data_IF_860871756218
#
_entry.id   IF_860871756218
#
_cell.length_a   1.000
_cell.length_b   1.000
_cell.length_c   1.000
_cell.angle_alpha   90.00
_cell.angle_beta   90.00
_cell.angle_gamma   90.00
#
_symmetry.space_group_name_H-M   'P 1'
#
loop_
_entity.id
_entity.type
_entity.pdbx_description
1 polymer ?
#
# COMPACT_ATOMS: atom_id res chain seq x y z
N UNK A 1 -10.72 27.89 -16.58
CA UNK A 1 -11.40 27.06 -17.39
C UNK A 1 -10.95 26.50 -18.80
N UNK A 2 -10.88 25.55 -18.74
CA UNK A 2 -10.29 24.41 -19.86
C UNK A 2 -11.80 24.72 -21.15
N UNK A 3 -10.89 24.91 -22.44
CA UNK A 3 -12.19 25.06 -23.33
C UNK A 3 -12.27 23.48 -23.29
N UNK A 4 -14.12 23.50 -22.77
CA UNK A 4 -14.51 22.25 -23.50
C UNK A 4 -14.44 21.96 -25.07
N UNK A 5 -13.59 20.84 -25.13
CA UNK A 5 -13.46 20.30 -26.02
C UNK A 5 -14.68 19.55 -26.86
N UNK A 6 -15.72 20.39 -27.55
CA UNK A 6 -16.69 19.89 -28.15
C UNK A 6 -16.14 18.86 -29.47
N UNK A 7 -17.02 17.83 -29.66
CA UNK A 7 -16.17 17.24 -30.74
C UNK A 7 -16.86 17.08 -31.72
N UNK A 8 -16.63 16.90 -33.22
CA UNK A 8 -17.59 16.21 -34.34
C UNK A 8 -17.41 15.12 -34.35
N UNK A 9 -18.31 14.32 -35.64
CA UNK A 9 -18.11 13.23 -35.61
C UNK A 9 -17.19 12.52 -35.66
N UNK A 10 -16.09 13.28 -36.66
CA UNK A 10 -14.68 11.84 -37.29
C UNK A 10 -13.86 11.78 -35.59
N UNK A 11 -14.17 13.66 -35.08
CA UNK A 11 -13.29 13.37 -33.87
C UNK A 11 -13.70 12.25 -32.51
N UNK A 12 -15.46 11.93 -32.55
CA UNK A 12 -15.70 11.23 -32.08
C UNK A 12 -15.88 9.51 -32.61
N UNK A 13 -15.39 9.25 -33.89
CA UNK A 13 -14.74 8.36 -33.64
C UNK A 13 -13.07 7.56 -33.89
N UNK A 14 -12.57 8.90 -33.87
CA UNK A 14 -11.21 8.73 -33.61
C UNK A 14 -10.91 8.87 -31.58
N UNK A 15 -11.96 8.94 -30.87
CA UNK A 15 -11.67 9.47 -29.40
C UNK A 15 -12.73 7.51 -28.94
N UNK A 16 -13.05 7.06 -29.78
CA UNK A 16 -13.87 5.85 -29.50
C UNK A 16 -13.16 4.33 -29.89
N UNK A 17 -11.80 4.91 -31.24
CA UNK A 17 -11.20 3.90 -31.58
C UNK A 17 -12.16 2.97 -32.84
N UNK A 18 -13.21 3.81 -33.29
CA UNK A 18 -14.65 2.99 -33.94
C UNK A 18 -14.01 3.91 -35.46
N UNK A 19 -14.87 2.78 -36.91
CA UNK A 19 -15.10 3.68 -37.70
C UNK A 19 -15.77 4.37 -37.73
N UNK A 20 -15.54 5.78 -38.37
CA UNK A 20 -16.69 7.04 -38.94
C UNK A 20 -18.02 6.40 -40.06
N UNK A 21 -17.89 5.03 -40.31
CA UNK A 21 -18.95 4.53 -40.84
C UNK A 21 -19.83 4.05 -39.92
N UNK A 22 -19.61 3.35 -39.18
CA UNK A 22 -20.69 2.85 -38.18
C UNK A 22 -21.20 4.14 -37.39
N UNK A 23 -20.50 5.27 -37.16
CA UNK A 23 -21.12 6.07 -36.17
C UNK A 23 -21.84 7.02 -37.39
N UNK A 24 -21.53 7.39 -38.55
CA UNK A 24 -22.62 7.69 -39.26
C UNK A 24 -23.77 6.92 -39.58
N UNK A 25 -23.91 5.94 -39.50
CA UNK A 25 -24.89 4.88 -39.43
C UNK A 25 -26.18 5.25 -38.24
N UNK A 26 -25.16 5.25 -37.04
CA UNK A 26 -25.82 5.23 -35.73
C UNK A 26 -26.38 6.62 -35.72
N UNK A 27 -25.87 7.55 -36.34
CA UNK A 27 -26.69 8.56 -36.00
C UNK A 27 -27.84 8.96 -37.50
N UNK A 28 -27.93 8.79 -38.81
CA UNK A 28 -28.61 8.61 -39.37
C UNK A 28 -29.84 7.67 -39.03
N UNK A 29 -29.85 6.60 -38.25
CA UNK A 29 -30.88 5.92 -37.46
C UNK A 29 -31.58 6.38 -36.12
N UNK A 30 -30.81 7.57 -35.50
CA UNK A 30 -31.04 7.89 -34.82
C UNK A 30 -30.89 7.00 -33.07
N UNK A 31 -29.98 6.48 -33.29
CA UNK A 31 -29.56 5.42 -32.68
C UNK A 31 -28.19 5.98 -31.94
N UNK A 32 -27.27 7.07 -32.21
CA UNK A 32 -26.63 7.56 -31.65
C UNK A 32 -26.54 8.44 -30.02
N UNK A 33 -25.85 9.32 -29.60
CA UNK A 33 -25.89 9.94 -28.53
C UNK A 33 -26.62 11.41 -29.01
N UNK A 34 -27.02 12.00 -28.03
CA UNK A 34 -27.64 13.28 -28.22
C UNK A 34 -26.79 14.38 -28.52
N UNK A 35 -26.95 15.20 -29.44
CA UNK A 35 -25.55 16.16 -29.78
C UNK A 35 -26.07 16.93 -28.73
N UNK A 36 -24.93 18.00 -28.13
CA UNK A 36 -24.92 18.89 -26.97
C UNK A 36 -25.03 20.26 -27.83
N UNK A 37 -25.17 20.13 -29.16
CA UNK A 37 -25.22 21.51 -29.81
C UNK A 37 -25.16 21.56 -31.59
N UNK A 38 -25.29 22.30 -31.93
CA UNK A 38 -25.01 22.36 -33.21
C UNK A 38 -24.43 23.71 -33.49
N UNK A 39 -23.51 23.41 -34.51
CA UNK A 39 -22.78 25.20 -34.89
C UNK A 39 -22.98 24.93 -36.71
N UNK A 40 -23.37 25.68 -37.26
CA UNK A 40 -23.67 26.17 -38.29
C UNK A 40 -24.37 25.00 -39.26
N UNK A 41 -25.36 24.10 -38.78
CA UNK A 41 -25.87 23.02 -38.98
C UNK A 41 -25.23 21.81 -39.13
N UNK A 42 -23.84 21.69 -38.12
CA UNK A 42 -23.20 20.69 -38.09
C UNK A 42 -23.20 20.11 -36.37
N UNK A 43 -23.91 18.95 -35.97
CA UNK A 43 -24.09 18.83 -34.56
C UNK A 43 -22.68 18.64 -33.72
N UNK A 44 -22.58 18.60 -32.43
CA UNK A 44 -21.24 18.23 -31.87
C UNK A 44 -22.00 17.81 -30.52
N UNK A 45 -20.99 17.04 -29.90
CA UNK A 45 -20.70 16.01 -28.81
C UNK A 45 -20.00 16.59 -27.70
N UNK A 46 -20.40 16.18 -25.99
CA UNK A 46 -19.54 16.22 -25.60
C UNK A 46 -18.72 14.78 -25.51
N UNK A 47 -17.81 14.57 -25.22
CA UNK A 47 -16.71 13.61 -25.35
C UNK A 47 -17.38 12.43 -24.31
N UNK A 48 -17.57 12.90 -23.20
CA UNK A 48 -18.47 11.78 -22.01
C UNK A 48 -19.30 11.53 -22.22
N UNK A 49 -20.61 12.05 -22.84
CA UNK A 49 -21.93 11.73 -23.12
C UNK A 49 -21.68 10.16 -24.92
N UNK A 50 -20.45 10.48 -25.59
CA UNK A 50 -20.31 9.83 -26.52
C UNK A 50 -19.73 8.54 -25.97
N UNK A 51 -18.68 8.51 -24.75
CA UNK A 51 -18.03 7.39 -24.59
C UNK A 51 -19.66 6.41 -23.16
N UNK A 52 -20.70 7.44 -22.67
CA UNK A 52 -21.47 6.70 -22.13
C UNK A 52 -22.46 5.73 -23.08
N UNK A 53 -22.52 6.78 -24.03
CA UNK A 53 -23.51 5.79 -25.22
C UNK A 53 -22.38 4.50 -25.89
N UNK A 54 -21.17 4.81 -26.13
CA UNK A 54 -20.53 3.47 -26.62
C UNK A 54 -20.08 2.59 -25.34
N UNK A 55 -20.23 2.82 -23.94
CA UNK A 55 -20.32 1.92 -23.33
C UNK A 55 -21.68 0.92 -23.37
N UNK A 56 -22.77 1.56 -23.82
CA UNK A 56 -23.77 0.98 -23.20
C UNK A 56 -24.22 -0.16 -24.81
N UNK A 57 -23.36 -0.27 -26.10
CA UNK A 57 -23.80 -0.72 -27.20
C UNK A 57 -23.34 -2.13 -26.44
N UNK A 58 -22.16 -2.56 -25.54
CA UNK A 58 -21.87 -4.10 -25.18
C UNK A 58 -20.49 -4.19 -24.54
N UNK A 59 -20.13 -5.38 -24.39
CA UNK A 59 -19.13 -5.43 -23.00
C UNK A 59 -17.45 -4.82 -23.43
N UNK A 60 -17.86 -5.24 -25.21
CA UNK A 60 -16.52 -5.06 -25.67
C UNK A 60 -16.36 -3.28 -25.61
N UNK A 61 -17.50 -2.54 -26.18
CA UNK A 61 -17.16 -0.73 -26.09
C UNK A 61 -16.96 -0.72 -24.89
N UNK A 62 -17.41 -1.35 -23.97
CA UNK A 62 -17.52 -0.69 -22.13
C UNK A 62 -16.02 -1.15 -21.86
N UNK A 63 -15.65 -2.03 -22.03
CA UNK A 63 -14.35 -2.51 -21.89
C UNK A 63 -12.80 -1.47 -22.36
N UNK A 64 -13.24 -0.68 -23.37
CA UNK A 64 -12.44 0.41 -23.55
C UNK A 64 -12.79 2.04 -23.31
N UNK A 65 -13.58 1.93 -23.03
CA UNK A 65 -13.96 3.22 -21.50
C UNK A 65 -13.63 3.08 -20.04
N UNK A 66 -14.08 4.16 -19.61
CA UNK A 66 -13.05 4.04 -17.70
C UNK A 66 -14.79 3.45 -17.58
N UNK A 67 -14.86 3.33 -16.51
CA UNK A 67 -16.01 2.02 -15.95
C UNK A 67 -16.99 3.17 -15.30
N UNK A 68 -16.69 4.46 -14.94
CA UNK A 68 -17.15 5.39 -14.43
C UNK A 68 -18.41 5.67 -15.82
N UNK A 69 -18.20 5.44 -16.70
CA UNK A 69 -19.08 5.65 -17.92
C UNK A 69 -19.66 4.53 -18.26
N UNK A 70 -19.78 3.43 -17.67
CA UNK A 70 -20.68 2.11 -17.86
C UNK A 70 -22.23 2.56 -17.34
N UNK A 71 -23.15 2.02 -18.27
CA UNK A 71 -24.62 2.32 -17.99
C UNK A 71 -24.23 1.40 -16.40
N UNK A 72 -24.80 2.42 -15.38
CA UNK A 72 -25.56 2.25 -14.04
C UNK A 72 -26.71 0.41 -14.07
N UNK A 73 -26.58 0.16 -13.07
CA UNK A 73 -27.59 -0.94 -13.36
C UNK A 73 -28.21 -1.26 -12.15
N UNK A 74 -29.38 -1.67 -12.38
CA UNK A 74 -30.60 -1.31 -11.15
C UNK A 74 -30.63 -3.07 -10.66
N UNK A 75 -30.02 -4.18 -11.37
CA UNK A 75 -30.21 -5.55 -10.72
C UNK A 75 -29.01 -5.65 -10.32
N UNK A 76 -28.24 -5.98 -9.06
CA UNK A 76 -27.34 -6.41 -8.40
C UNK A 76 -26.76 -7.56 -9.53
N UNK A 77 -25.09 -6.95 -9.57
CA UNK A 77 -24.27 -7.73 -10.86
C UNK A 77 -24.39 -8.75 -10.15
N UNK A 78 -24.03 -10.42 -10.69
CA UNK A 78 -23.41 -11.55 -10.41
C UNK A 78 -21.82 -11.21 -10.00
N UNK A 79 -21.98 -11.77 -8.70
CA UNK A 79 -20.79 -12.75 -7.82
C UNK A 79 -20.21 -13.48 -8.21
N UNK A 80 -18.90 -13.55 -8.77
CA UNK A 80 -18.37 -14.55 -9.48
C UNK A 80 -17.31 -15.58 -8.64
N UNK A 81 -17.30 -14.94 -7.04
CA UNK A 81 -16.25 -15.42 -6.56
C UNK A 81 -14.99 -14.72 -6.59
N UNK A 82 -13.86 -15.11 -5.86
CA UNK A 82 -12.26 -14.10 -5.58
C UNK A 82 -11.60 -15.17 -6.11
N UNK A 83 -10.49 -14.49 -7.05
CA UNK A 83 -9.59 -15.12 -7.16
C UNK A 83 -8.13 -15.04 -6.34
N UNK A 84 -7.13 -15.71 -6.19
CA UNK A 84 -6.01 -15.44 -5.43
C UNK A 84 -4.96 -15.42 -5.88
N UNK A 85 -4.18 -14.74 -6.10
CA UNK A 85 -2.92 -14.72 -7.13
C UNK A 85 -1.37 -14.55 -6.09
N UNK A 86 -1.21 -16.17 -6.67
CA UNK A 86 0.01 -16.55 -5.37
C UNK A 86 1.05 -15.54 -6.35
N UNK A 87 1.80 -15.00 -6.04
CA UNK A 87 3.42 -14.67 -6.46
C UNK A 87 4.14 -15.30 -5.72
N UNK A 88 5.11 -16.47 -5.79
CA UNK A 88 6.28 -16.60 -5.40
C UNK A 88 7.36 -16.10 -4.67
N UNK A 89 7.64 -14.35 -4.99
CA UNK A 89 8.76 -13.66 -4.70
C UNK A 89 8.15 -13.08 -4.28
N UNK A 90 6.75 -12.57 -3.44
CA UNK A 90 5.73 -12.21 -2.49
C UNK A 90 5.37 -13.14 -1.21
N UNK A 91 5.41 -12.36 0.08
CA UNK A 91 5.03 -12.95 0.78
C UNK A 91 3.62 -13.63 1.14
N UNK A 92 2.67 -12.87 0.23
CA UNK A 92 1.47 -12.12 0.51
C UNK A 92 0.34 -12.20 -0.73
N UNK A 93 -0.36 -13.05 -0.38
CA UNK A 93 -1.31 -13.45 -1.76
C UNK A 93 -2.37 -11.85 -1.88
N UNK A 94 -2.48 -11.91 -3.44
CA UNK A 94 -3.54 -10.75 -3.79
C UNK A 94 -4.87 -11.51 -3.92
N UNK A 95 -6.07 -10.93 -3.63
CA UNK A 95 -7.34 -11.10 -4.11
C UNK A 95 -7.97 -10.32 -4.66
N UNK A 96 -8.51 -11.16 -6.16
CA UNK A 96 -9.64 -10.16 -6.64
C UNK A 96 -10.86 -10.84 -6.43
N UNK A 97 -11.55 -9.88 -5.98
CA UNK A 97 -13.21 -10.30 -6.09
C UNK A 97 -13.86 -9.50 -7.30
N UNK A 98 -14.55 -10.64 -8.25
CA UNK A 98 -15.20 -10.50 -9.28
C UNK A 98 -16.52 -10.28 -9.24
N UNK A 99 -17.33 -9.75 -10.68
CA UNK A 99 -18.33 -9.12 -10.47
C UNK A 99 -18.95 -9.43 -12.16
N UNK A 100 -19.97 -10.06 -12.44
CA UNK A 100 -20.47 -10.10 -14.07
C UNK A 100 -21.50 -9.02 -13.89
N UNK A 101 -21.79 -8.22 -14.85
CA UNK A 101 -22.44 -7.35 -15.04
C UNK A 101 -22.50 -7.26 -16.95
N UNK A 102 -23.85 -6.35 -16.99
CA UNK A 102 -24.09 -5.96 -18.70
C UNK A 102 -22.93 -5.80 -19.41
N UNK A 103 -21.90 -4.79 -19.01
CA UNK A 103 -21.25 -4.49 -19.30
C UNK A 103 -19.50 -5.19 -19.33
N UNK A 104 -19.80 -6.54 -19.04
CA UNK A 104 -18.44 -7.38 -18.58
C UNK A 104 -18.09 -7.36 -16.88
N UNK A 105 -17.00 -7.90 -17.31
CA UNK A 105 -16.51 -8.43 -15.60
C UNK A 105 -15.90 -7.42 -15.00
N UNK A 106 -16.19 -7.16 -13.75
CA UNK A 106 -15.38 -6.38 -13.10
C UNK A 106 -14.26 -6.71 -11.96
N UNK A 107 -13.28 -6.55 -11.90
CA UNK A 107 -11.97 -7.22 -10.80
C UNK A 107 -11.82 -6.34 -10.04
N UNK A 108 -12.01 -6.42 -8.72
CA UNK A 108 -11.19 -5.96 -7.58
C UNK A 108 -10.31 -6.08 -6.86
N UNK A 109 -9.28 -5.54 -7.19
CA UNK A 109 -8.11 -5.76 -6.55
C UNK A 109 -7.75 -5.71 -5.04
N UNK A 110 -7.82 -6.51 -4.27
CA UNK A 110 -7.44 -6.07 -2.40
C UNK A 110 -5.85 -6.35 -2.37
N UNK A 111 -4.85 -5.14 -1.84
CA UNK A 111 -3.52 -5.82 -1.39
C UNK A 111 -3.40 -5.82 0.24
N UNK A 112 -2.71 -6.69 0.69
CA UNK A 112 -2.29 -6.75 1.87
C UNK A 112 -1.36 -5.65 2.74
N UNK A 113 -0.30 -5.82 1.56
CA UNK A 113 0.74 -4.78 1.28
C UNK A 113 1.06 -3.58 0.61
N UNK A 114 0.86 -2.17 0.58
CA UNK A 114 1.32 -1.41 0.25
C UNK A 114 3.17 -0.91 -0.16
N UNK A 115 3.96 -1.33 0.53
CA UNK A 115 5.32 -1.44 0.77
C UNK A 115 6.00 -2.00 -0.63
N UNK A 116 5.40 -2.77 -1.33
CA UNK A 116 6.12 -4.02 -2.17
C UNK A 116 5.69 -2.91 -3.60
N UNK A 117 6.86 -2.46 -3.35
CA UNK A 117 6.83 -1.48 -5.09
C UNK A 117 7.24 -1.96 -6.85
N UNK A 118 7.56 -3.22 -6.02
CA UNK A 118 7.37 -4.24 -7.53
C UNK A 118 5.80 -4.46 -7.60
N UNK A 119 4.86 -3.74 -7.45
CA UNK A 119 3.85 -3.59 -8.22
C UNK A 119 3.68 -4.53 -9.62
N UNK A 120 3.35 -5.70 -9.55
CA UNK A 120 2.52 -6.69 -10.79
C UNK A 120 2.01 -5.22 -11.35
N UNK A 121 2.50 -5.54 -13.13
CA UNK A 121 1.69 -4.24 -13.99
C UNK A 121 0.71 -4.61 -13.60
N UNK A 122 -0.69 -4.20 -13.80
CA UNK A 122 -1.65 -3.71 -12.99
C UNK A 122 -2.53 -4.94 -14.95
N UNK A 123 -1.99 -3.96 -15.55
CA UNK A 123 -1.80 -4.60 -17.22
C UNK A 123 -1.53 -6.30 -17.26
N UNK A 124 -0.63 -6.54 -16.68
CA UNK A 124 -0.34 -8.15 -16.65
C UNK A 124 -1.54 -8.77 -16.20
N UNK A 125 -1.90 -8.38 -14.72
CA UNK A 125 -2.84 -8.84 -14.14
C UNK A 125 -4.31 -8.96 -14.70
N UNK A 126 -4.75 -8.16 -15.73
CA UNK A 126 -6.05 -7.80 -16.15
C UNK A 126 -6.18 -9.04 -17.34
N UNK A 127 -5.54 -9.35 -18.06
CA UNK A 127 -5.75 -11.19 -19.03
C UNK A 127 -5.58 -11.92 -17.73
N UNK A 128 -5.02 -12.29 -17.16
CA UNK A 128 -4.40 -13.12 -15.35
C UNK A 128 -5.99 -13.85 -15.00
N UNK A 129 -6.56 -12.54 -14.50
CA UNK A 129 -7.90 -12.62 -13.78
C UNK A 129 -9.04 -12.72 -15.11
N UNK A 130 -9.15 -12.68 -16.32
CA UNK A 130 -9.99 -12.36 -17.24
C UNK A 130 -11.21 -11.53 -17.12
N UNK A 131 -10.89 -10.10 -16.71
CA UNK A 131 -11.90 -9.07 -16.10
C UNK A 131 -11.60 -8.35 -17.43
N UNK A 132 -12.98 -7.21 -17.69
CA UNK A 132 -13.04 -6.49 -18.52
C UNK A 132 -11.94 -5.09 -18.24
N UNK A 133 -12.29 -4.77 -16.92
CA UNK A 133 -11.53 -3.73 -16.58
C UNK A 133 -10.77 -4.35 -14.69
N UNK A 134 -10.04 -4.17 -14.27
CA UNK A 134 -9.45 -4.43 -13.10
C UNK A 134 -9.39 -3.09 -12.51
N UNK A 135 -9.74 -2.88 -10.87
CA UNK A 135 -9.39 -1.59 -9.77
C UNK A 135 -8.70 -2.43 -8.86
N UNK A 136 -7.55 -1.83 -8.75
CA UNK A 136 -7.07 -1.72 -7.55
C UNK A 136 -7.36 -0.94 -6.41
N UNK A 137 -7.73 -1.55 -5.22
CA UNK A 137 -8.16 -0.50 -3.89
C UNK A 137 -7.51 -0.03 -3.65
N UNK A 138 -6.65 1.40 -3.29
CA UNK A 138 -5.93 2.21 -2.39
C UNK A 138 -6.17 1.78 -1.29
N UNK A 139 -4.96 2.01 -0.26
CA UNK A 139 -4.75 2.00 1.56
C UNK A 139 -5.61 3.36 1.68
N UNK A 140 -5.69 4.48 1.54
CA UNK A 140 -6.76 5.24 1.60
C UNK A 140 -8.30 6.02 1.97
N UNK A 141 -8.79 6.39 2.46
CA UNK A 141 -10.13 6.55 2.35
C UNK A 141 -10.80 7.81 2.03
N UNK A 142 -11.19 9.00 1.65
CA UNK A 142 -11.74 10.09 1.42
C UNK A 142 -13.33 10.48 1.08
N UNK A 143 -13.73 11.37 0.73
CA UNK A 143 -15.31 11.61 0.66
C UNK A 143 -16.07 11.12 0.08
N UNK A 144 -15.46 10.23 -1.20
CA UNK A 144 -15.74 9.09 -2.27
C UNK A 144 -15.13 7.67 -2.13
N UNK A 145 -15.13 7.59 -1.02
CA UNK A 145 -14.63 5.99 -0.50
C UNK A 145 -12.75 6.19 -0.61
N UNK A 146 -12.53 4.78 -0.69
CA UNK A 146 -11.02 4.90 -1.19
C UNK A 146 -10.55 5.06 -2.84
N UNK A 147 -9.51 5.20 -2.64
CA UNK A 147 -9.02 5.59 -3.95
C UNK A 147 -9.05 4.16 -4.67
N UNK A 148 -9.50 4.76 -5.86
CA UNK A 148 -9.38 3.37 -6.90
C UNK A 148 -8.65 3.47 -8.15
N UNK A 149 -7.53 2.75 -8.26
CA UNK A 149 -6.75 2.47 -9.77
C UNK A 149 -6.85 2.03 -10.71
N UNK A 150 -7.66 2.03 -12.18
CA UNK A 150 -8.00 0.97 -12.43
C UNK A 150 -7.45 0.66 -14.06
N UNK A 151 -7.95 -0.25 -14.86
CA UNK A 151 -7.03 -0.62 -16.09
C UNK A 151 -7.90 -1.51 -16.45
N UNK A 152 -8.07 -1.06 -17.86
CA UNK A 152 -8.79 -1.95 -18.93
C UNK A 152 -8.50 -2.65 -20.15
N UNK A 153 -8.99 -3.69 -20.05
CA UNK A 153 -8.63 -4.96 -20.22
C UNK A 153 -7.86 -4.73 -22.14
N UNK A 154 -8.71 -3.89 -22.86
CA UNK A 154 -8.50 -3.40 -24.41
C UNK A 154 -7.25 -2.18 -24.42
N UNK A 155 -7.15 -1.43 -23.25
CA UNK A 155 -6.00 -0.76 -23.29
C UNK A 155 -4.78 -0.97 -21.70
N UNK A 156 -4.56 -1.84 -21.79
CA UNK A 156 -3.91 -2.48 -20.50
C UNK A 156 -2.37 -1.46 -20.21
N UNK A 157 -2.15 -1.03 -20.99
CA UNK A 157 -1.16 0.02 -20.80
C UNK A 157 -1.58 1.78 -19.83
N UNK A 158 -3.09 1.72 -19.99
CA UNK A 158 -3.43 3.25 -19.85
C UNK A 158 -3.80 3.03 -18.69
N UNK A 159 -3.75 3.91 -17.53
CA UNK A 159 -4.40 3.62 -15.91
C UNK A 159 -4.85 4.53 -15.91
N UNK A 160 -6.45 4.88 -15.01
CA UNK A 160 -7.21 6.22 -14.79
C UNK A 160 -7.32 5.95 -13.30
N UNK A 161 -8.03 6.84 -12.77
CA UNK A 161 -8.56 7.21 -11.72
C UNK A 161 -10.00 6.47 -11.38
N UNK A 162 -10.31 5.97 -10.81
CA UNK A 162 -11.63 5.44 -10.59
C UNK A 162 -12.12 5.96 -9.50
N UNK A 163 -13.75 5.65 -9.61
CA UNK A 163 -15.15 6.13 -8.75
C UNK A 163 -15.65 5.19 -7.64
N UNK A 164 -15.43 5.13 -6.68
CA UNK A 164 -16.01 4.17 -5.86
C UNK A 164 -17.03 4.13 -5.91
N UNK A 165 -18.27 5.37 -5.75
CA UNK A 165 -19.46 5.41 -5.89
C UNK A 165 -20.06 4.75 -7.43
N UNK A 166 -19.58 5.51 -8.20
CA UNK A 166 -19.60 5.16 -9.66
C UNK A 166 -19.60 3.74 -9.80
N UNK A 167 -19.11 3.54 -9.37
CA UNK A 167 -18.74 1.64 -9.62
C UNK A 167 -20.11 0.69 -8.89
N UNK A 168 -19.97 1.45 -7.25
CA UNK A 168 -21.27 1.14 -6.76
C UNK A 168 -22.46 1.29 -7.43
N UNK A 169 -22.72 2.22 -8.46
CA UNK A 169 -23.72 1.64 -9.62
C UNK A 169 -23.60 1.09 -10.71
N UNK A 170 -22.62 0.98 -11.09
CA UNK A 170 -22.59 -0.12 -12.42
C UNK A 170 -22.81 -1.33 -11.77
N UNK A 171 -22.31 -1.49 -10.54
CA UNK A 171 -22.26 -2.81 -9.98
C UNK A 171 -23.84 -3.14 -9.26
N UNK A 172 -24.67 -2.16 -9.29
CA UNK A 172 -26.21 -2.09 -8.87
C UNK A 172 -26.17 -2.55 -7.09
N UNK A 173 -24.95 -2.69 -6.68
CA UNK A 173 -24.80 -2.87 -5.05
C UNK A 173 -23.55 -2.34 -4.18
N UNK A 174 -23.76 -2.03 -2.92
CA UNK A 174 -22.37 -2.02 -1.81
C UNK A 174 -21.63 -2.60 -2.25
N UNK A 175 -20.34 -1.83 -2.53
CA UNK A 175 -18.77 -2.48 -2.55
C UNK A 175 -18.81 -2.90 -0.94
N UNK A 176 -17.73 -4.03 -1.09
CA UNK A 176 -17.14 -4.48 0.30
C UNK A 176 -16.07 -3.07 0.77
N UNK A 177 -15.90 -2.70 1.68
CA UNK A 177 -14.25 -2.01 2.47
C UNK A 177 -13.96 -3.30 3.42
N UNK A 178 -12.45 -3.27 2.96
CA UNK A 178 -11.68 -3.93 4.07
C UNK A 178 -10.55 -2.77 4.94
N UNK A 179 -11.04 -1.98 5.94
CA UNK A 179 -9.84 -1.37 6.82
C UNK A 179 -8.55 -1.90 6.05
N UNK A 180 -7.58 -0.95 5.88
CA UNK A 180 -5.78 -1.34 5.65
C UNK A 180 -5.21 -2.78 6.24
N UNK A 181 -5.63 -2.52 7.90
CA UNK A 181 -4.86 -3.50 8.45
C UNK A 181 -6.20 -4.78 8.98
N UNK A 182 -7.03 -4.81 7.94
CA UNK A 182 -8.14 -5.87 8.15
C UNK A 182 -8.06 -6.95 6.74
N UNK A 183 -7.13 -6.67 5.61
CA UNK A 183 -7.52 -6.72 4.52
C UNK A 183 -6.28 -8.76 4.29
N UNK A 184 -6.99 -9.16 5.08
CA UNK A 184 -6.32 -10.71 5.59
C UNK A 184 -7.12 -11.59 3.70
N UNK A 185 -5.68 -12.21 3.46
CA UNK A 185 -6.64 -12.69 1.43
C UNK A 185 -7.82 -13.93 1.90
N UNK A 186 -7.10 -14.13 3.27
CA UNK A 186 -8.31 -15.86 3.27
C UNK A 186 -9.97 -15.28 3.58
N UNK A 187 -9.60 -14.61 4.30
CA UNK A 187 -11.61 -12.86 4.80
C UNK A 187 -11.39 -12.80 3.42
N UNK A 188 -11.02 -11.95 2.76
CA UNK A 188 -11.59 -11.15 1.44
C UNK A 188 -11.61 -12.61 0.17
N UNK A 189 -11.48 -13.77 0.49
CA UNK A 189 -11.62 -14.77 -0.52
C UNK A 189 -12.71 -15.23 -0.33
N UNK A 190 -12.91 -15.11 1.28
CA UNK A 190 -14.12 -16.01 1.70
C UNK A 190 -15.72 -15.14 1.77
N UNK A 191 -15.76 -14.28 1.19
CA UNK A 191 -16.54 -12.59 1.50
C UNK A 191 -17.22 -12.76 0.18
N UNK A 192 -18.67 -12.75 0.28
CA UNK A 192 -19.67 -12.99 -0.76
C UNK A 192 -20.40 -11.50 -0.80
N UNK A 193 -21.35 -11.07 -1.32
CA UNK A 193 -22.49 -10.23 -1.16
C UNK A 193 -23.28 -10.28 0.03
N UNK A 194 -23.78 -9.25 0.68
CA UNK A 194 -24.62 -9.35 1.77
C UNK A 194 -24.09 -10.46 3.24
N UNK A 195 -22.87 -10.54 3.06
CA UNK A 195 -22.48 -11.61 4.05
C UNK A 195 -22.28 -10.51 5.34
N UNK A 196 -22.55 -11.17 7.05
CA UNK A 196 -22.50 -9.92 7.86
C UNK A 196 -20.62 -9.65 8.11
N UNK A 197 -20.51 -8.45 8.69
CA UNK A 197 -19.02 -8.21 9.19
C UNK A 197 -18.22 -9.08 9.45
N UNK A 198 -16.97 -9.23 9.62
CA UNK A 198 -16.68 -10.08 10.21
C UNK A 198 -15.74 -10.29 11.27
N UNK A 199 -15.22 -10.45 12.65
CA UNK A 199 -14.14 -10.32 13.59
C UNK A 199 -13.17 -10.85 13.13
N UNK A 200 -11.35 -9.67 13.05
CA UNK A 200 -10.66 -10.54 12.27
C UNK A 200 -9.31 -9.51 13.48
N UNK A 201 -8.19 -10.28 13.31
CA UNK A 201 -7.21 -9.54 14.07
C UNK A 201 -6.49 -8.77 13.09
N UNK A 202 -6.43 -7.73 13.46
CA UNK A 202 -5.70 -6.43 12.79
C UNK A 202 -3.83 -7.27 12.25
N UNK A 203 -3.54 -7.24 11.23
CA UNK A 203 -2.24 -7.03 10.58
C UNK A 203 -1.61 -5.90 10.83
N UNK A 204 -0.25 -6.33 11.11
CA UNK A 204 0.61 -5.54 11.59
C UNK A 204 2.13 -5.07 10.13
N UNK A 205 2.19 -3.98 10.15
CA UNK A 205 3.05 -3.23 9.12
C UNK A 205 4.10 -4.17 9.40
N UNK A 206 4.86 -4.78 10.06
CA UNK A 206 5.89 -5.44 10.10
C UNK A 206 5.52 -7.10 10.78
N UNK A 207 6.65 -8.22 10.42
CA UNK A 207 6.36 -9.00 10.85
C UNK A 207 6.80 -9.27 12.05
N UNK A 208 5.75 -9.87 12.76
CA UNK A 208 6.00 -10.11 14.61
C UNK A 208 6.65 -11.42 14.49
N UNK A 209 6.19 -12.77 13.43
CA UNK A 209 6.53 -13.98 14.31
C UNK A 209 8.12 -14.35 14.20
N UNK A 210 9.61 -13.86 13.58
CA UNK A 210 10.30 -13.47 14.05
C UNK A 210 10.76 -12.92 15.33
N UNK A 211 10.32 -12.13 16.05
CA UNK A 211 10.01 -11.56 17.58
C UNK A 211 9.55 -12.40 18.12
N UNK A 212 8.17 -13.00 18.10
CA UNK A 212 7.42 -14.16 18.74
C UNK A 212 8.55 -15.73 19.19
N UNK A 213 9.73 -16.06 17.79
CA UNK A 213 9.83 -16.95 17.61
C UNK A 213 11.34 -16.59 18.48
N UNK A 214 12.24 -15.55 18.40
CA UNK A 214 13.36 -15.04 19.46
C UNK A 214 12.64 -15.09 21.25
N UNK A 215 11.22 -14.40 21.15
CA UNK A 215 10.91 -14.22 22.64
C UNK A 215 10.86 -15.26 23.07
N UNK A 216 10.17 -17.11 22.56
CA UNK A 216 10.45 -17.94 23.29
C UNK A 216 11.37 -18.30 24.12
N UNK A 217 12.45 -18.26 23.08
CA UNK A 217 14.06 -18.83 23.44
C UNK A 217 14.49 -18.15 24.71
N UNK A 218 13.82 -16.94 25.49
CA UNK A 218 13.74 -16.44 26.75
C UNK A 218 13.19 -16.68 27.65
N UNK A 219 13.87 -16.67 29.30
CA UNK A 219 11.88 -16.70 30.37
C UNK A 219 11.19 -15.56 29.92
N UNK A 220 10.20 -15.32 30.47
CA UNK A 220 9.41 -13.71 30.25
C UNK A 220 9.97 -12.95 31.42
N UNK A 221 10.86 -13.32 32.42
CA UNK A 221 11.01 -11.68 33.19
C UNK A 221 12.18 -11.72 32.51
N UNK A 222 12.97 -11.97 31.80
CA UNK A 222 14.07 -11.56 31.22
C UNK A 222 14.11 -10.43 30.04
N UNK A 223 15.22 -9.48 29.99
CA UNK A 223 14.92 -7.69 29.67
C UNK A 223 14.80 -8.21 28.13
N UNK A 224 15.23 -9.05 27.25
CA UNK A 224 15.06 -9.53 25.62
C UNK A 224 13.80 -10.08 25.49
N UNK A 225 12.86 -10.75 26.24
CA UNK A 225 11.92 -11.69 26.00
C UNK A 225 11.01 -9.81 25.92
N UNK A 226 10.61 -8.95 27.18
CA UNK A 226 10.20 -8.15 27.34
C UNK A 226 9.98 -7.13 26.46
N UNK A 227 11.45 -6.99 25.83
CA UNK A 227 11.43 -5.89 24.85
C UNK A 227 11.28 -6.21 23.40
N UNK A 228 11.05 -7.66 23.16
CA UNK A 228 9.95 -8.23 22.01
C UNK A 228 8.97 -7.88 22.00
N UNK A 229 8.30 -8.65 23.05
CA UNK A 229 6.66 -8.96 23.38
C UNK A 229 6.18 -7.28 23.76
N UNK A 230 7.02 -6.12 24.40
CA UNK A 230 6.76 -4.99 24.37
C UNK A 230 6.59 -4.31 22.61
N UNK A 231 7.21 -4.92 21.79
CA UNK A 231 7.46 -4.44 20.26
C UNK A 231 6.44 -5.21 19.94
N UNK A 232 6.20 -6.74 19.48
CA UNK A 232 4.94 -6.97 19.03
C UNK A 232 2.93 -6.45 19.64
N UNK A 233 3.34 -5.80 21.45
CA UNK A 233 2.30 -5.28 21.80
C UNK A 233 1.49 -4.24 20.70
N UNK A 234 3.11 -3.06 20.85
CA UNK A 234 2.81 -1.57 20.09
C UNK A 234 2.44 -1.83 18.78
N UNK A 235 2.90 -2.68 18.08
CA UNK A 235 2.61 -2.58 16.35
C UNK A 235 1.08 -3.22 16.43
N UNK A 236 1.04 -4.24 16.96
CA UNK A 236 -0.40 -5.03 17.28
C UNK A 236 -1.69 -3.92 17.44
N UNK A 237 -0.99 -3.05 18.75
CA UNK A 237 -1.93 -2.06 18.98
C UNK A 237 -2.39 -0.96 18.04
N UNK A 238 -1.11 -0.47 17.54
CA UNK A 238 -1.22 0.61 16.25
C UNK A 238 -2.11 0.11 15.59
N UNK A 239 -2.08 -1.08 14.62
CA UNK A 239 -2.46 -1.59 13.61
C UNK A 239 -4.00 -2.07 13.79
N UNK A 240 -4.71 -2.47 15.20
CA UNK A 240 -5.72 -2.29 15.73
C UNK A 240 -6.30 -0.73 15.79
N UNK A 241 -6.24 0.03 16.22
CA UNK A 241 -5.98 1.58 16.34
C UNK A 241 -6.21 2.19 15.13
N UNK A 242 -4.85 2.00 13.91
CA UNK A 242 -5.45 2.26 12.70
C UNK A 242 -6.64 1.52 11.91
N UNK A 243 -7.00 0.28 12.00
CA UNK A 243 -8.16 0.03 11.20
C UNK A 243 -9.18 0.11 12.18
N UNK A 244 -9.87 0.57 13.59
CA UNK A 244 -10.71 1.43 14.15
C UNK A 244 -10.85 3.23 13.79
N UNK A 245 -9.65 3.60 13.43
CA UNK A 245 -9.58 4.97 12.71
C UNK A 245 -10.26 5.07 11.39
N UNK A 246 -9.78 3.92 10.24
CA UNK A 246 -10.38 3.96 9.26
C UNK A 246 -12.00 3.89 8.78
N UNK A 247 -12.06 3.16 9.93
CA UNK A 247 -13.80 3.13 10.17
C UNK A 247 -14.46 4.13 10.58
N UNK A 248 -14.00 4.92 11.39
CA UNK A 248 -13.94 6.09 12.75
C UNK A 248 -14.43 7.07 10.65
N UNK A 249 -13.38 7.03 9.88
CA UNK A 249 -13.71 8.13 8.85
C UNK A 249 -14.00 7.60 8.13
N UNK A 250 -14.97 6.37 8.13
CA UNK A 250 -15.79 5.72 7.21
C UNK A 250 -17.53 6.31 7.51
N UNK A 251 -17.61 6.45 9.43
CA UNK A 251 -18.51 6.54 9.48
C UNK A 251 -18.91 8.38 9.69
N UNK A 252 -18.02 8.95 9.61
CA UNK A 252 -17.67 10.19 9.45
C UNK A 252 -18.19 10.83 8.27
N UNK A 253 -17.97 10.33 7.09
CA UNK A 253 -18.07 10.22 5.59
C UNK A 253 -19.67 10.07 5.63
N UNK A 254 -19.76 8.60 5.77
CA UNK A 254 -21.33 8.42 5.77
C UNK A 254 -22.13 9.11 6.36
N UNK A 255 -22.30 9.91 7.73
CA UNK A 255 -22.83 10.46 8.43
C UNK A 255 -23.31 12.22 7.33
N UNK A 256 -21.83 12.43 6.98
CA UNK A 256 -22.08 13.79 5.93
C UNK A 256 -22.84 13.31 5.16
N UNK A 257 -22.60 12.52 4.27
CA UNK A 257 -23.44 11.89 3.25
C UNK A 257 -25.04 11.83 3.13
N UNK A 258 -25.45 11.73 4.40
CA UNK A 258 -26.73 11.47 5.10
C UNK A 258 -27.21 12.74 5.25
N UNK A 259 -26.23 13.61 5.54
CA UNK A 259 -26.72 15.04 6.35
C UNK A 259 -26.62 15.67 4.90
N UNK A 260 -25.98 15.61 3.57
CA UNK A 260 -26.07 16.07 2.85
C UNK A 260 -26.63 15.85 1.23
N UNK A 261 -27.51 14.98 1.01
CA UNK A 261 -28.30 14.01 -0.12
C UNK A 261 -27.63 14.90 -1.51
N UNK A 262 -28.49 15.88 -1.33
CA UNK A 262 -28.29 16.36 -2.88
C UNK A 262 -27.19 16.86 -3.60
N UNK A 263 -25.87 17.01 -2.33
CA UNK A 263 -24.66 17.79 -2.65
C UNK A 263 -23.97 15.93 -3.26
N UNK A 264 -24.20 14.60 -2.69
CA UNK A 264 -23.50 13.57 -2.49
C UNK A 264 -24.86 12.49 -2.67
N UNK A 265 -25.29 12.11 -4.07
CA UNK A 265 -26.92 11.45 -3.95
C UNK A 265 -26.15 9.99 -4.63
N UNK A 266 -26.35 9.15 -3.17
CA UNK A 266 -25.89 7.64 -3.00
C UNK A 266 -24.84 7.45 -2.86
N UNK A 267 -23.96 8.51 -2.41
CA UNK A 267 -22.84 8.36 -1.73
C UNK A 267 -22.87 7.29 -0.43
N UNK A 268 -24.08 7.66 0.72
CA UNK A 268 -23.94 6.81 1.86
C UNK A 268 -24.52 5.43 1.46
N UNK A 269 -24.76 4.62 0.83
CA UNK A 269 -25.79 3.53 0.43
C UNK A 269 -24.06 2.67 -0.84
N UNK A 270 -23.33 3.72 -1.35
CA UNK A 270 -22.00 2.68 -2.05
C UNK A 270 -20.95 1.65 -0.90
N UNK A 271 -21.23 1.80 0.26
CA UNK A 271 -19.83 0.79 0.95
C UNK A 271 -20.69 0.36 2.00
N UNK A 272 -20.51 -1.06 2.41
CA UNK A 272 -20.68 -1.84 3.27
C UNK A 272 -19.25 -2.11 3.82
N UNK A 273 -19.09 -1.87 5.34
CA UNK A 273 -18.22 -2.99 6.31
C UNK A 273 -17.75 -4.29 6.07
N UNK A 274 -16.94 -4.90 5.27
CA UNK A 274 -16.49 -5.95 5.57
C UNK A 274 -16.26 -6.53 6.40
N UNK A 275 -15.24 -6.02 7.86
CA UNK A 275 -14.46 -6.78 8.60
C UNK A 275 -14.34 -5.17 9.46
N UNK A 276 -14.42 -6.00 10.80
CA UNK A 276 -14.21 -5.14 12.33
C UNK A 276 -12.68 -5.33 13.11
N UNK A 277 -11.98 -4.72 13.42
CA UNK A 277 -10.63 -5.18 14.21
C UNK A 277 -11.00 -6.12 15.42
N UNK A 278 -10.94 -7.35 16.25
CA UNK A 278 -11.05 -7.34 17.67
C UNK A 278 -10.74 -6.13 18.24
N UNK A 279 -11.45 -5.89 19.36
CA UNK A 279 -11.60 -5.14 20.66
C UNK A 279 -10.56 -6.38 21.90
N UNK A 280 -9.78 -5.20 22.29
CA UNK A 280 -9.15 -6.15 23.14
C UNK A 280 -8.10 -7.13 23.13
N UNK A 281 -7.08 -7.47 22.42
CA UNK A 281 -6.81 -8.32 22.54
C UNK A 281 -5.87 -8.73 23.34
N UNK A 282 -4.97 -9.28 23.90
CA UNK A 282 -4.30 -9.89 24.95
C UNK A 282 -2.68 -9.16 25.02
N UNK A 283 -2.83 -8.29 24.22
CA UNK A 283 -1.06 -7.82 23.69
C UNK A 283 -1.56 -6.29 23.49
N UNK A 284 -2.78 -5.57 24.27
CA UNK A 284 -3.04 -4.54 24.23
C UNK A 284 -2.86 -4.07 25.65
N UNK A 285 -1.89 -2.90 25.49
CA UNK A 285 -1.97 -2.64 26.88
C UNK A 285 0.30 -2.93 27.32
N UNK A 286 0.76 -2.93 26.32
CA UNK A 286 2.27 -3.24 26.57
C UNK A 286 3.09 -1.68 26.66
N UNK A 287 2.14 -0.59 26.85
CA UNK A 287 2.72 0.77 27.16
C UNK A 287 3.28 1.08 28.60
N UNK A 288 4.69 0.97 28.54
CA UNK A 288 5.33 1.54 29.38
C UNK A 288 6.22 0.37 30.02
N UNK A 289 6.91 0.01 28.80
CA UNK A 289 8.27 -1.05 28.79
C UNK A 289 9.09 0.29 29.40
N UNK A 290 10.16 -0.08 30.60
CA UNK A 290 11.03 0.86 31.16
C UNK A 290 12.02 0.67 29.57
N UNK A 291 12.56 1.82 29.27
CA UNK A 291 13.56 2.50 28.12
C UNK A 291 14.88 1.39 28.59
N UNK A 292 15.19 1.57 29.38
CA UNK A 292 16.52 0.84 30.43
C UNK A 292 16.41 -0.69 30.09
N UNK A 293 15.60 -1.61 30.31
CA UNK A 293 14.96 -2.40 29.72
C UNK A 293 14.76 -2.99 28.68
N UNK A 294 14.15 -2.39 27.88
CA UNK A 294 14.33 -2.02 25.99
C UNK A 294 15.27 -2.01 25.98
N UNK A 295 16.49 -1.09 26.39
CA UNK A 295 17.74 -1.26 25.57
C UNK A 295 18.66 -2.27 25.93
N UNK A 296 18.30 -2.70 27.32
CA UNK A 296 19.38 -3.68 27.82
C UNK A 296 18.48 -5.05 26.59
N UNK A 297 17.39 -5.69 26.75
CA UNK A 297 17.09 -6.36 25.55
C UNK A 297 17.89 -6.40 24.21
N UNK A 298 17.43 -5.04 24.05
CA UNK A 298 17.47 -5.07 22.70
C UNK A 298 19.02 -5.06 22.45
N UNK A 299 19.90 -4.48 23.15
CA UNK A 299 21.52 -4.41 23.29
C UNK A 299 21.95 -5.90 23.26
N UNK A 300 21.41 -6.95 24.19
CA UNK A 300 21.73 -8.33 23.73
C UNK A 300 21.49 -9.00 22.38
N UNK A 301 20.16 -8.88 21.79
CA UNK A 301 19.88 -9.52 20.25
C UNK A 301 21.08 -8.45 19.49
N UNK A 302 21.48 -7.20 19.62
CA UNK A 302 22.16 -6.56 18.86
C UNK A 302 23.51 -7.41 18.39
N UNK A 303 23.95 -7.81 19.57
CA UNK A 303 25.84 -8.67 19.66
C UNK A 303 25.48 -10.22 19.22
N UNK A 304 24.31 -10.47 18.62
CA UNK A 304 24.07 -11.99 18.24
C UNK A 304 24.51 -12.31 17.38
N UNK A 305 25.01 -13.24 16.33
CA UNK A 305 25.08 -13.45 15.18
C UNK A 305 24.07 -14.58 14.40
N UNK A 306 23.04 -14.42 15.09
CA UNK A 306 22.38 -15.81 14.69
C UNK A 306 21.36 -15.02 13.48
N UNK A 307 20.73 -15.82 12.53
CA UNK A 307 19.87 -14.98 11.33
C UNK A 307 18.04 -14.81 12.47
N UNK A 308 17.81 -15.34 13.13
CA UNK A 308 16.73 -15.19 13.59
C UNK A 308 16.96 -13.94 14.62
N UNK A 309 18.21 -13.26 15.26
CA UNK A 309 18.66 -12.51 15.84
C UNK A 309 18.40 -11.03 14.79
N UNK A 310 19.04 -11.35 13.35
CA UNK A 310 18.79 -10.47 12.50
C UNK A 310 17.52 -10.09 11.99
N UNK A 311 16.45 -11.57 11.75
CA UNK A 311 15.38 -10.92 11.24
C UNK A 311 14.51 -9.85 12.50
N UNK A 312 14.72 -10.56 13.58
CA UNK A 312 14.12 -9.15 14.72
C UNK A 312 14.58 -8.30 14.50
N UNK A 313 15.75 -7.58 14.30
CA UNK A 313 16.42 -6.48 14.06
C UNK A 313 15.76 -5.56 13.05
N UNK A 314 15.94 -6.36 12.21
CA UNK A 314 15.42 -5.90 10.95
C UNK A 314 13.63 -5.09 11.35
N UNK A 315 12.40 -5.95 11.37
CA UNK A 315 11.42 -6.03 11.93
C UNK A 315 11.20 -4.16 12.52
N UNK A 316 12.44 -4.19 13.81
CA UNK A 316 13.03 -3.32 15.12
C UNK A 316 12.87 -1.88 13.90
N UNK A 317 13.77 -1.82 13.03
CA UNK A 317 14.51 -0.85 11.91
C UNK A 317 13.08 -0.59 11.18
N UNK A 318 12.40 -1.12 10.47
CA UNK A 318 11.39 -0.97 9.76
C UNK A 318 10.06 -0.22 10.74
N UNK A 319 9.80 -0.48 11.65
CA UNK A 319 8.78 -0.28 12.49
C UNK A 319 9.62 1.39 13.16
N UNK A 320 10.20 1.89 14.13
CA UNK A 320 10.99 2.92 14.74
C UNK A 320 12.16 3.19 14.65
N UNK A 321 13.14 2.90 13.78
CA UNK A 321 14.21 2.90 12.84
C UNK A 321 15.46 2.73 14.32
N UNK A 322 14.94 1.29 15.07
CA UNK A 322 15.36 1.09 16.13
C UNK A 322 15.81 1.85 17.17
N UNK A 323 14.58 2.53 17.85
CA UNK A 323 15.00 3.79 18.81
C UNK A 323 15.58 3.72 20.34
N UNK A 324 15.90 2.10 20.34
CA UNK A 324 16.23 1.87 21.13
C UNK A 324 17.54 1.18 21.36
N UNK A 325 18.23 1.30 20.30
CA UNK A 325 19.39 0.45 19.65
C UNK A 325 20.71 1.62 19.86
N UNK A 326 21.75 0.98 20.41
CA UNK A 326 22.80 2.48 20.76
C UNK A 326 23.25 2.87 19.71
N UNK A 327 22.89 2.58 18.28
CA UNK A 327 23.22 3.47 17.39
C UNK A 327 22.01 3.84 16.21
N UNK A 328 21.00 4.50 16.74
CA UNK A 328 19.84 4.87 16.26
C UNK A 328 19.90 6.13 15.28
N UNK A 329 21.24 6.86 15.14
CA UNK A 329 21.84 7.74 14.42
C UNK A 329 23.20 7.36 13.15
N UNK A 330 22.96 7.74 12.18
CA UNK A 330 23.87 7.44 10.74
C UNK A 330 24.66 8.62 10.62
N UNK A 331 26.13 8.50 10.46
CA UNK A 331 27.04 9.32 10.32
C UNK A 331 27.20 9.17 9.08
N UNK A 332 27.00 10.18 7.48
CA UNK A 332 28.22 10.04 6.32
C UNK A 332 29.61 10.82 6.91
N UNK A 333 30.34 10.02 6.42
CA UNK A 333 31.29 10.40 6.38
C UNK A 333 32.17 10.40 5.31
N UNK A 334 32.91 11.55 5.10
CA UNK A 334 33.83 11.76 3.37
C UNK A 334 35.37 11.40 3.56
N UNK A 335 35.90 9.96 3.35
CA UNK A 335 37.01 9.40 3.22
C UNK A 335 37.91 10.01 3.32
N UNK A 336 37.90 11.39 2.11
CA UNK A 336 38.93 11.87 1.46
C UNK A 336 39.09 12.99 2.85
N UNK A 337 38.14 13.49 3.71
CA UNK A 337 38.17 14.40 4.67
C UNK A 337 39.26 13.67 5.86
N UNK A 338 39.52 15.13 6.94
CA UNK A 338 40.71 14.54 7.72
C UNK A 338 40.28 13.53 8.65
N UNK A 339 39.27 13.52 8.79
CA UNK A 339 37.90 12.38 10.12
C UNK A 339 37.94 11.48 9.56
N UNK A 340 37.96 10.65 8.09
CA UNK A 340 37.02 10.08 7.41
C UNK A 340 38.24 9.18 7.39
N UNK A 341 39.82 9.86 6.79
CA UNK A 341 40.71 9.16 6.38
C UNK A 341 41.65 8.97 8.12
N UNK A 342 41.53 9.36 8.95
CA UNK A 342 41.61 9.01 10.51
C UNK A 342 41.17 7.88 10.82
N UNK A 343 39.94 7.90 10.60
CA UNK A 343 38.61 6.89 10.99
C UNK A 343 39.02 5.35 10.46
N UNK A 344 39.71 5.37 9.04
CA UNK A 344 39.58 4.69 7.73
C UNK A 344 41.07 3.87 8.25
N UNK A 345 41.93 4.52 8.66
CA UNK A 345 43.27 3.06 8.89
C UNK A 345 43.10 3.28 10.34
N UNK A 346 41.85 2.89 10.87
CA UNK A 346 41.84 2.51 12.86
C UNK A 346 40.68 1.29 12.05
N UNK A 347 40.20 1.04 11.38
CA UNK A 347 38.89 -0.53 11.02
C UNK A 347 39.67 -1.41 10.93
N UNK A 348 39.61 -2.68 11.45
CA UNK A 348 39.40 -3.82 11.62
C UNK A 348 38.94 -5.11 10.76
N UNK A 349 39.09 -5.62 10.14
CA UNK A 349 37.74 -6.78 9.84
C UNK A 349 37.21 -7.43 10.97
N UNK A 350 36.05 -7.60 11.07
CA UNK A 350 35.22 -8.14 12.19
C UNK A 350 34.35 -9.34 11.40
N UNK A 351 33.45 -10.22 12.23
CA UNK A 351 32.21 -10.94 11.74
C UNK A 351 30.86 -10.10 12.09
N UNK A 352 30.28 -10.33 11.28
CA UNK A 352 28.80 -10.21 11.23
C UNK A 352 28.22 -10.15 12.36
N UNK A 353 28.04 -9.63 13.35
CA UNK A 353 26.47 -9.46 14.34
C UNK A 353 25.24 -8.39 13.59
N UNK A 354 24.31 -8.73 14.60
CA UNK A 354 22.19 -8.47 14.30
C UNK A 354 23.02 -6.79 13.67
N UNK A 355 23.37 -6.58 14.54
CA UNK A 355 23.84 -4.67 14.83
C UNK A 355 24.18 -4.36 13.36
N UNK A 356 25.56 -4.97 12.46
CA UNK A 356 25.82 -4.89 11.72
C UNK A 356 24.85 -5.39 10.59
N UNK A 357 24.23 -6.82 10.27
CA UNK A 357 23.52 -6.57 9.61
C UNK A 357 22.42 -6.06 9.21
N UNK A 358 21.57 -5.23 10.81
CA UNK A 358 20.86 -4.20 10.68
C UNK A 358 20.68 -2.94 9.69
N UNK A 359 22.18 -2.43 9.83
CA UNK A 359 22.89 -1.28 9.51
C UNK A 359 22.92 -1.52 7.64
N UNK A 360 23.60 -2.83 7.50
CA UNK A 360 23.55 -2.88 5.89
C UNK A 360 22.16 -3.04 5.52
N UNK A 361 21.34 -3.25 5.68
CA UNK A 361 19.85 -3.36 5.67
C UNK A 361 19.00 -2.35 5.34
N UNK A 362 19.40 -1.32 5.68
CA UNK A 362 18.70 -0.08 5.31
C UNK A 362 17.54 -0.17 4.63
N UNK A 363 16.67 1.19 4.87
CA UNK A 363 15.72 0.85 3.83
C UNK A 363 15.65 0.98 1.92
N UNK A 364 16.69 1.15 2.05
CA UNK A 364 17.97 0.97 0.79
C UNK A 364 18.01 -0.18 0.59
N UNK A 365 17.48 -0.96 -0.70
CA UNK A 365 18.20 -2.73 -0.75
C UNK A 365 19.71 -3.01 -1.49
N UNK A 366 20.71 -1.72 -1.64
CA UNK A 366 21.86 -1.97 -2.31
C UNK A 366 22.93 -1.33 -1.51
N UNK A 367 23.26 -3.16 -1.03
CA UNK A 367 24.82 -3.07 -0.27
C UNK A 367 25.42 -4.36 -0.82
N UNK A 368 26.90 -4.33 -1.21
CA UNK A 368 27.55 -5.37 -1.42
C UNK A 368 28.44 -5.80 -0.33
N UNK A 369 28.65 -7.25 -0.16
CA UNK A 369 29.57 -8.04 0.64
C UNK A 369 30.33 -7.73 2.25
N UNK A 370 31.24 -8.81 2.44
CA UNK A 370 30.94 -9.27 3.88
C UNK A 370 32.39 -8.95 4.53
N UNK A 371 32.73 -7.70 4.70
CA UNK A 371 33.63 -7.38 5.14
C UNK A 371 32.97 -6.04 6.42
N UNK A 372 33.38 -6.30 7.68
CA UNK A 372 32.67 -5.13 8.75
C UNK A 372 34.08 -4.47 9.11
N UNK A 373 34.22 -3.67 8.82
CA UNK A 373 35.10 -2.67 9.58
C UNK A 373 34.94 -2.28 11.39
N UNK A 374 35.15 -2.97 11.94
CA UNK A 374 35.05 -2.13 13.37
C UNK A 374 36.48 -1.01 13.73
N UNK A 375 36.33 -0.05 14.20
CA UNK A 375 37.11 0.61 15.16
C UNK A 375 37.09 0.33 16.61
N UNK A 376 38.18 -0.79 16.89
CA UNK A 376 38.44 -0.95 17.99
C UNK A 376 38.58 0.01 19.19
N UNK A 377 38.72 1.62 18.92
CA UNK A 377 38.82 2.71 20.21
C UNK A 377 37.59 3.21 20.26
N UNK A 378 36.67 3.06 19.14
CA UNK A 378 35.42 3.70 19.36
C UNK A 378 34.43 2.88 19.65
N UNK A 379 34.09 1.49 19.56
CA UNK A 379 32.92 0.50 19.05
C UNK A 379 32.40 0.87 18.40
N UNK A 380 32.67 1.14 16.97
CA UNK A 380 31.67 2.14 16.14
C UNK A 380 31.76 0.90 14.68
N UNK A 381 30.77 0.88 14.08
CA UNK A 381 30.28 -0.03 13.11
C UNK A 381 30.72 0.62 11.61
N UNK A 382 31.32 0.68 10.39
CA UNK A 382 31.40 1.16 10.16
C UNK A 382 31.20 -0.04 8.59
N UNK A 383 30.36 0.86 7.59
CA UNK A 383 29.83 0.53 6.16
C UNK A 383 30.27 1.07 4.93
N UNK A 384 30.18 -0.26 3.64
CA UNK A 384 30.30 0.67 2.41
C UNK A 384 28.91 0.73 1.48
N UNK A 385 28.56 1.85 0.89
CA UNK A 385 27.42 2.40 0.34
C UNK A 385 27.67 2.28 -0.80
N UNK A 386 26.65 1.78 -1.84
CA UNK A 386 26.96 0.95 -3.39
C UNK A 386 26.56 2.65 -4.23
N UNK A 387 27.68 3.04 -4.85
CA UNK A 387 27.64 4.04 -5.60
C UNK A 387 28.21 5.45 -5.39
N UNK A 388 28.93 5.71 -4.30
CA UNK A 388 29.66 6.45 -3.43
C UNK A 388 31.31 6.15 -3.66
N UNK A 389 31.93 6.84 -4.07
CA UNK A 389 33.17 7.10 -3.98
C UNK A 389 33.62 7.15 -2.39
N UNK A 390 32.54 7.18 -1.59
CA UNK A 390 32.80 7.87 -0.20
C UNK A 390 32.13 6.18 0.67
N UNK A 391 32.70 5.55 1.76
CA UNK A 391 31.91 4.80 3.04
C UNK A 391 30.96 5.49 3.83
N UNK A 392 30.08 5.25 4.25
CA UNK A 392 28.86 5.58 4.76
C UNK A 392 29.16 5.30 6.46
N UNK A 393 29.33 6.03 7.35
CA UNK A 393 29.74 5.03 8.77
C UNK A 393 28.40 5.34 9.82
N UNK A 394 28.35 4.41 10.53
CA UNK A 394 27.33 4.19 11.53
C UNK A 394 28.02 4.67 13.30
N UNK A 395 26.99 5.11 13.67
CA UNK A 395 27.71 5.61 14.79
C UNK A 395 27.13 5.40 16.12
N UNK A 396 27.33 4.61 17.03
CA UNK A 396 26.73 4.11 17.80
C UNK A 396 26.74 5.39 19.07
N UNK A 397 25.54 5.63 19.95
CA UNK A 397 25.59 7.22 21.24
C UNK A 397 26.08 6.29 22.08
N UNK A 398 27.29 5.97 22.24
CA UNK A 398 27.65 5.69 23.85
C UNK A 398 29.15 6.42 23.67
N UNK A 399 29.29 7.67 22.90
CA UNK A 399 30.27 8.22 23.23
C UNK A 399 29.86 9.11 24.74
N UNK A 400 30.29 8.72 25.88
CA UNK A 400 30.27 9.97 26.94
C UNK A 400 30.60 11.04 26.14
N UNK A 401 30.52 11.92 26.79
CA UNK A 401 31.46 13.50 26.70
C UNK A 401 32.66 13.89 27.59
N UNK A 402 33.55 12.92 26.67
CA UNK A 402 35.10 13.35 27.73
C UNK A 402 35.90 13.25 26.56
N UNK A 403 36.11 12.97 25.42
CA UNK A 403 36.59 13.31 24.55
C UNK A 403 36.52 14.41 23.75
N UNK A 404 35.68 15.47 23.44
CA UNK A 404 35.23 16.50 22.65
C UNK A 404 35.41 17.65 23.91
N UNK A 405 36.12 18.06 25.04
CA UNK A 405 36.70 19.17 25.77
C UNK A 405 38.05 19.33 25.27
N UNK A 406 38.83 19.02 24.35
CA UNK A 406 40.18 19.71 23.88
C UNK A 406 40.26 20.35 22.92
N UNK A 407 39.74 20.82 21.88
CA UNK A 407 39.53 21.55 20.89
C UNK A 407 38.91 22.56 20.70
N UNK A 408 39.46 23.91 21.82
CA UNK A 408 38.92 24.90 21.81
C UNK A 408 40.25 26.03 22.34
N UNK A 409 40.69 26.30 21.83
CA UNK A 409 41.72 27.59 21.26
C UNK A 409 42.79 27.57 20.64
N UNK A 410 42.70 27.92 19.59
CA UNK A 410 43.99 29.14 18.96
C UNK A 410 43.22 29.80 17.99
#
# INVERSE_FOLDING_TARGET
MAEESYLDLDRCAELLGASPRVLRRAVRSGGFAEPAGDDAGQPYWDPETVQRWWAAQGPDQAASVSVELWPATTEPAEFLGATRLQDPRRRHDEVVLRWSCPSGVVGMLWRPDPSHAASRHLAALVDEVEVAVLLRVAADFGLYGPSLTAVNRTRPGERYDGSWPALALVLGQPLPYWPFALRDPDLIAAWEPGAAPVEAPAAPDIEVEPLLRMASLFDPAHATHRALIALVGRVQHRATRSAVADLEMLAEVTARTEQYPMRWPGLGSATVVAAHPFDGGPLTGTDGLDPTVARIGWGELLERTDPLSWACVVQCLRWDGGRYFPFAQLLRLDPDDRVGAEWRLRLEPTTGTAAQFALLTGPSYEIEGPCYPRDGKADLIVMKTRGGSAPTVAVGHQLRYSCFAGLGRR
#
